data_IF_990928145044
#
_entry.id   IF_990928145044
#
_cell.length_a   1.000
_cell.length_b   1.000
_cell.length_c   1.000
_cell.angle_alpha   90.00
_cell.angle_beta   90.00
_cell.angle_gamma   90.00
#
_symmetry.space_group_name_H-M   'P 1'
#
loop_
_entity.id
_entity.type
_entity.pdbx_description
1 polymer ?
#
# COMPACT_ATOMS: atom_id res chain seq x y z
N UNK A 1 17.11 5.15 -17.82
CA UNK A 1 16.04 4.24 -17.31
C UNK A 1 14.63 5.04 -17.23
N UNK A 2 13.27 4.77 -16.83
CA UNK A 2 12.45 5.53 -16.50
C UNK A 2 12.11 5.45 -14.95
N UNK A 3 11.15 6.37 -14.47
CA UNK A 3 10.62 6.37 -13.04
C UNK A 3 10.35 5.20 -12.71
N UNK A 4 9.38 4.15 -13.60
CA UNK A 4 9.22 3.38 -13.30
C UNK A 4 10.07 2.12 -12.80
N UNK A 5 10.87 2.24 -13.22
CA UNK A 5 11.93 0.94 -13.45
C UNK A 5 12.62 1.09 -12.56
N UNK A 6 12.88 2.23 -11.59
CA UNK A 6 13.80 2.69 -10.36
C UNK A 6 12.55 2.28 -9.45
N UNK A 7 11.24 2.62 -9.12
CA UNK A 7 10.65 2.45 -8.41
C UNK A 7 10.44 1.01 -8.23
N UNK A 8 10.59 -0.10 -9.44
CA UNK A 8 10.36 -1.24 -9.32
C UNK A 8 11.72 -2.05 -8.55
N UNK A 9 13.28 -1.51 -9.00
CA UNK A 9 14.05 -2.15 -8.72
C UNK A 9 14.29 -1.56 -6.90
N UNK A 10 13.66 -0.70 -6.30
CA UNK A 10 13.77 0.46 -5.03
C UNK A 10 12.35 -0.84 -4.54
N UNK A 11 11.58 -0.91 -5.23
CA UNK A 11 10.42 -1.66 -4.50
C UNK A 11 11.27 -3.23 -3.92
N UNK A 12 11.38 -3.98 -4.67
CA UNK A 12 12.42 -4.99 -4.65
C UNK A 12 13.07 -5.10 -3.81
N UNK A 13 14.11 -4.03 -3.98
CA UNK A 13 15.14 -3.62 -2.86
C UNK A 13 15.20 -3.64 -1.19
N UNK A 14 13.70 -3.25 -1.02
CA UNK A 14 13.13 -2.82 0.03
C UNK A 14 12.75 -4.07 0.35
N UNK A 15 11.77 -5.05 -0.07
CA UNK A 15 11.22 -5.93 0.20
C UNK A 15 12.70 -7.05 0.81
N UNK A 16 13.62 -7.29 -0.05
CA UNK A 16 14.41 -8.12 0.29
C UNK A 16 14.82 -7.81 1.51
N UNK A 17 15.39 -6.40 1.29
CA UNK A 17 16.28 -6.08 2.54
C UNK A 17 15.06 -6.08 3.70
N UNK A 18 14.20 -6.15 3.93
CA UNK A 18 12.78 -6.13 4.65
C UNK A 18 13.13 -7.93 5.47
N UNK A 19 12.99 -8.79 4.37
CA UNK A 19 13.04 -9.54 5.07
C UNK A 19 14.68 -10.15 5.62
N UNK A 20 15.58 -9.40 5.27
CA UNK A 20 17.29 -9.71 5.86
C UNK A 20 17.29 -9.06 7.43
N UNK A 21 16.45 -7.92 7.39
CA UNK A 21 16.00 -7.07 8.98
C UNK A 21 15.45 -7.85 9.65
N UNK A 22 14.57 -8.78 8.93
CA UNK A 22 13.05 -9.31 9.98
C UNK A 22 14.61 -10.23 10.42
N UNK A 23 14.83 -11.64 9.82
CA UNK A 23 15.71 -12.33 10.33
C UNK A 23 16.88 -11.86 11.39
N UNK A 24 17.23 -10.81 11.36
CA UNK A 24 18.60 -10.10 11.97
C UNK A 24 17.68 -9.63 13.36
N UNK A 25 15.95 -10.01 13.22
CA UNK A 25 15.90 -9.61 14.72
C UNK A 25 14.82 -7.98 14.40
N UNK A 26 15.56 -6.99 13.72
CA UNK A 26 14.87 -5.44 13.60
C UNK A 26 13.30 -5.50 13.10
N UNK A 27 12.43 -6.18 13.78
CA UNK A 27 11.11 -6.15 13.03
C UNK A 27 10.48 -4.92 12.83
N UNK A 28 10.10 -3.84 13.12
CA UNK A 28 9.90 -3.02 12.86
C UNK A 28 10.64 -2.22 12.18
N UNK A 29 11.58 -2.01 11.53
CA UNK A 29 12.70 -1.81 10.58
C UNK A 29 12.14 -2.30 9.11
N UNK A 30 11.67 -3.98 9.43
CA UNK A 30 11.72 -4.57 8.80
C UNK A 30 9.76 -4.38 7.89
N UNK A 31 8.95 -4.42 8.97
CA UNK A 31 7.74 -3.71 8.48
C UNK A 31 7.60 -2.66 7.51
N UNK A 32 8.49 -1.59 8.28
CA UNK A 32 8.88 0.31 7.91
C UNK A 32 9.08 -0.49 6.23
N UNK A 33 9.97 -1.00 5.88
CA UNK A 33 10.33 -1.11 4.84
C UNK A 33 9.55 -2.05 3.72
N UNK A 34 8.48 -2.90 4.34
CA UNK A 34 7.67 -3.27 3.52
C UNK A 34 6.65 -2.28 3.29
N UNK A 35 6.44 -1.56 4.00
CA UNK A 35 5.27 -0.29 3.70
C UNK A 35 5.54 0.34 2.31
N UNK A 36 6.97 0.17 3.19
CA UNK A 36 7.61 1.51 1.56
C UNK A 36 7.83 0.63 0.28
N UNK A 37 8.14 -0.20 0.57
CA UNK A 37 8.13 -1.71 -0.74
C UNK A 37 6.96 -1.49 -1.75
N UNK A 38 5.81 -1.50 -0.83
CA UNK A 38 4.49 -1.70 -1.52
C UNK A 38 4.11 -0.31 -1.78
N UNK A 39 4.74 0.80 -1.36
CA UNK A 39 4.44 2.47 -2.10
C UNK A 39 4.76 2.51 -3.46
N UNK A 40 6.33 1.57 -3.35
CA UNK A 40 7.35 1.75 -4.74
C UNK A 40 6.80 0.88 -5.67
N UNK A 41 6.67 -0.27 -4.84
CA UNK A 41 5.88 -1.58 -6.00
C UNK A 41 4.57 -0.71 -6.60
N UNK A 42 3.53 -0.33 -5.92
CA UNK A 42 2.36 0.54 -6.59
C UNK A 42 2.83 1.46 -7.71
N UNK A 43 4.39 2.65 -7.14
CA UNK A 43 4.20 3.07 -8.29
C UNK A 43 4.70 2.61 -9.76
N UNK A 44 5.50 1.18 -9.75
CA UNK A 44 5.67 0.28 -10.46
C UNK A 44 5.01 0.09 -11.94
N UNK A 45 3.78 -0.03 -10.76
CA UNK A 45 2.48 -0.37 -11.85
C UNK A 45 1.48 0.28 -12.09
N UNK A 46 1.56 1.78 -11.39
CA UNK A 46 0.67 2.67 -11.84
C UNK A 46 0.67 3.35 -13.20
N UNK A 47 -0.26 2.96 -13.67
CA UNK A 47 -0.79 4.35 -15.09
C UNK A 47 -0.97 5.72 -14.77
N UNK A 48 -0.72 6.12 -15.68
CA UNK A 48 -0.95 7.73 -16.24
C UNK A 48 -2.55 7.69 -14.96
N UNK A 49 -2.83 9.65 -14.68
CA UNK A 49 -4.11 9.36 -14.10
C UNK A 49 -4.79 9.94 -15.29
N UNK A 50 -5.95 9.47 -15.39
CA UNK A 50 -7.25 9.77 -16.37
C UNK A 50 -8.37 10.80 -15.62
N UNK A 51 -8.86 10.54 -14.35
CA UNK A 51 -9.92 11.16 -13.72
C UNK A 51 -9.42 11.91 -12.80
N UNK A 52 -10.17 12.88 -11.98
CA UNK A 52 -10.32 13.40 -10.77
C UNK A 52 -9.94 12.56 -9.58
N UNK A 53 -10.95 11.95 -10.00
CA UNK A 53 -11.63 10.95 -8.41
C UNK A 53 -10.94 9.44 -8.63
N UNK A 54 -10.19 9.44 -9.56
CA UNK A 54 -8.97 8.25 -9.52
C UNK A 54 -7.56 9.00 -9.01
N UNK A 55 -7.65 10.22 -9.32
CA UNK A 55 -6.53 11.44 -8.36
C UNK A 55 -6.27 11.08 -6.66
N UNK A 56 -7.78 11.64 -6.68
CA UNK A 56 -8.78 11.89 -5.01
C UNK A 56 -8.41 10.39 -4.85
N UNK A 57 -8.68 9.18 -4.91
CA UNK A 57 -8.60 7.81 -4.93
C UNK A 57 -6.87 7.53 -4.37
N UNK A 58 -6.20 7.90 -5.55
CA UNK A 58 -4.46 7.52 -4.90
C UNK A 58 -3.56 8.62 -3.84
N UNK A 59 -4.31 9.70 -3.89
CA UNK A 59 -4.32 11.18 -2.63
C UNK A 59 -4.79 10.09 -1.66
N UNK A 60 -5.86 9.75 -1.42
CA UNK A 60 -6.58 9.17 0.22
C UNK A 60 -6.19 7.46 0.53
N UNK A 61 -5.61 7.02 -0.56
CA UNK A 61 -4.54 5.43 -0.54
C UNK A 61 -3.14 6.39 0.14
N UNK A 62 -2.36 7.21 -0.09
CA UNK A 62 -1.55 7.44 0.07
C UNK A 62 -1.46 8.60 1.36
N UNK A 63 -2.39 9.51 1.57
CA UNK A 63 -2.41 9.57 3.12
C UNK A 63 -2.83 8.34 4.02
N UNK A 64 -3.34 7.44 3.66
CA UNK A 64 -3.67 6.25 4.68
C UNK A 64 -2.30 5.69 5.22
N UNK A 65 -1.77 5.51 3.92
CA UNK A 65 -0.07 5.13 3.93
C UNK A 65 0.57 5.76 4.87
N UNK A 66 0.77 7.03 4.71
CA UNK A 66 1.87 8.36 5.86
C UNK A 66 1.12 8.22 6.91
N UNK A 67 -0.05 8.02 7.07
CA UNK A 67 -0.46 7.80 8.69
C UNK A 67 -0.03 6.30 9.44
N UNK A 68 -0.30 5.53 8.41
CA UNK A 68 0.37 4.11 8.89
C UNK A 68 1.85 3.90 9.24
N UNK A 69 2.85 4.44 8.31
CA UNK A 69 3.82 4.77 8.43
C UNK A 69 4.16 5.67 9.52
N UNK A 70 3.94 6.61 9.73
CA UNK A 70 3.70 7.58 10.85
C UNK A 70 3.79 6.73 12.08
N UNK A 71 2.54 6.30 12.24
CA UNK A 71 2.11 5.46 13.63
C UNK A 71 2.91 4.02 13.38
N UNK A 72 3.47 3.25 12.89
CA UNK A 72 4.18 2.63 12.86
C UNK A 72 5.74 3.18 13.14
N UNK A 73 6.14 4.31 13.06
CA UNK A 73 7.26 4.63 13.07
C UNK A 73 7.16 4.92 14.70
N UNK A 74 6.33 5.59 15.27
CA UNK A 74 6.24 5.74 16.36
C UNK A 74 5.96 4.51 17.43
N UNK A 75 5.90 4.01 17.03
CA UNK A 75 5.62 2.55 17.62
C UNK A 75 6.57 1.54 17.94
N UNK A 76 7.76 1.94 17.25
CA UNK A 76 9.04 1.77 17.42
C UNK A 76 9.73 1.50 18.92
N UNK A 77 9.48 2.73 19.47
CA UNK A 77 9.49 2.76 21.19
C UNK A 77 7.99 2.10 22.49
N UNK A 78 7.28 2.45 21.80
CA UNK A 78 6.00 1.69 22.24
C UNK A 78 4.78 2.08 21.67
N UNK A 79 4.10 0.80 21.30
CA UNK A 79 2.60 0.96 20.68
C UNK A 79 1.28 2.11 21.51
N UNK A 80 1.81 2.44 22.64
CA UNK A 80 0.75 2.98 23.44
C UNK A 80 0.51 4.42 22.99
N UNK A 81 -0.52 5.01 22.57
CA UNK A 81 -0.98 6.17 22.23
C UNK A 81 -0.28 6.40 20.54
N UNK A 82 0.46 5.59 20.04
CA UNK A 82 0.96 5.47 18.68
C UNK A 82 0.17 6.26 17.77
N UNK A 83 -0.80 5.55 17.38
CA UNK A 83 -2.35 5.99 16.40
C UNK A 83 -2.45 7.05 17.04
N UNK A 84 -2.73 7.77 18.26
CA UNK A 84 -3.76 8.77 18.74
C UNK A 84 -2.48 10.02 18.36
N UNK A 85 -1.42 9.88 18.50
CA UNK A 85 0.05 10.42 18.15
C UNK A 85 -0.08 11.57 17.04
N UNK A 86 -0.56 9.78 16.03
CA UNK A 86 -0.48 10.42 14.40
C UNK A 86 -2.08 11.45 13.97
N UNK A 87 -2.63 10.89 14.63
CA UNK A 87 -4.36 11.86 14.82
C UNK A 87 -4.17 12.97 14.90
N UNK A 88 -2.99 13.44 16.33
CA UNK A 88 -3.20 14.56 17.26
C UNK A 88 -2.07 15.75 16.39
N UNK A 89 -1.35 15.24 15.15
CA UNK A 89 -0.55 15.80 14.28
C UNK A 89 -0.93 16.31 13.28
N UNK A 90 -0.65 17.93 13.90
CA UNK A 90 -1.62 18.82 12.78
C UNK A 90 -0.93 19.10 11.77
N UNK A 91 0.56 19.01 11.44
CA UNK A 91 1.51 18.74 10.58
C UNK A 91 1.10 17.34 9.53
N UNK A 92 1.07 16.81 9.61
CA UNK A 92 0.34 15.52 9.07
C UNK A 92 -0.61 15.56 8.63
N UNK A 93 -1.74 16.18 8.87
CA UNK A 93 -2.97 16.96 8.56
C UNK A 93 -3.02 17.71 7.90
N UNK A 94 -2.38 18.71 7.59
CA UNK A 94 -1.88 19.96 6.66
C UNK A 94 -1.42 19.36 5.39
N UNK A 95 -0.40 18.10 5.48
CA UNK A 95 0.40 17.56 4.42
C UNK A 95 -0.89 16.78 3.67
N UNK A 96 -1.88 16.35 4.63
CA UNK A 96 -2.99 15.32 3.98
C UNK A 96 -4.32 16.33 2.96
N UNK A 97 -4.68 17.51 3.51
CA UNK A 97 -4.84 18.38 2.90
C UNK A 97 -4.39 18.69 1.52
N UNK A 98 -2.90 19.07 1.66
CA UNK A 98 -2.58 19.60 0.38
C UNK A 98 -2.25 18.31 -0.35
N UNK A 99 -2.51 17.30 -0.21
CA UNK A 99 -2.38 15.57 -1.04
C UNK A 99 -3.43 15.95 -1.57
N UNK A 100 -4.86 16.06 -1.27
CA UNK A 100 -6.21 15.82 -0.96
C UNK A 100 -6.51 17.25 -2.50
N UNK A 101 -6.57 18.62 -2.18
CA UNK A 101 -6.25 19.51 -2.77
C UNK A 101 -5.98 19.51 -4.26
N UNK A 102 -4.62 19.22 -4.20
CA UNK A 102 -3.73 18.84 -5.65
C UNK A 102 -5.05 17.80 -6.93
N UNK A 103 -5.35 16.99 -6.76
CA UNK A 103 -6.56 16.41 -7.85
C UNK A 103 -7.61 17.22 -8.02
N UNK A 104 -8.03 17.89 -6.99
CA UNK A 104 -9.11 19.15 -7.34
C UNK A 104 -8.64 20.16 -8.13
N UNK A 105 -7.75 20.93 -7.93
CA UNK A 105 -7.08 21.75 -8.75
C UNK A 105 -7.12 21.12 -10.10
N UNK A 106 -6.59 20.22 -10.60
CA UNK A 106 -6.75 19.45 -12.29
C UNK A 106 -7.93 20.03 -12.84
N UNK A 107 -7.38 20.27 -13.83
CA UNK A 107 -8.71 20.45 -14.84
C UNK A 107 -8.73 19.10 -15.10
N UNK A 108 -10.07 18.85 -15.65
CA UNK A 108 -10.11 17.45 -15.67
C UNK A 108 -11.88 16.73 -15.89
N UNK A 109 -11.84 15.79 -16.52
CA UNK A 109 -13.00 15.57 -17.27
C UNK A 109 -13.96 15.10 -15.92
N UNK A 110 -15.57 15.08 -15.95
CA UNK A 110 -16.82 14.97 -15.01
C UNK A 110 -16.29 13.55 -14.34
N UNK A 111 -17.13 13.65 -12.59
CA UNK A 111 -17.36 12.45 -11.72
C UNK A 111 -17.91 11.66 -13.04
N UNK A 112 -17.26 10.42 -13.32
CA UNK A 112 -17.90 8.98 -13.50
C UNK A 112 -18.78 8.29 -12.57
N UNK A 113 -19.59 8.02 -12.74
CA UNK A 113 -20.51 7.23 -12.04
C UNK A 113 -19.77 6.04 -11.58
N UNK A 114 -18.85 5.27 -11.93
CA UNK A 114 -17.86 3.93 -11.20
C UNK A 114 -17.05 5.08 -10.51
N UNK A 115 -16.77 5.53 -10.90
CA UNK A 115 -15.46 6.88 -9.64
C UNK A 115 -16.03 6.89 -8.54
N UNK A 116 -17.48 7.58 -8.35
CA UNK A 116 -18.36 7.78 -7.39
C UNK A 116 -18.57 6.48 -6.12
N UNK A 117 -18.48 5.27 -7.08
CA UNK A 117 -18.58 3.67 -6.69
C UNK A 117 -17.53 3.63 -5.72
N UNK A 118 -16.45 3.61 -6.03
CA UNK A 118 -15.03 3.32 -5.76
C UNK A 118 -15.05 3.98 -4.67
N UNK A 119 -15.15 5.46 -4.62
CA UNK A 119 -15.29 6.63 -3.87
C UNK A 119 -15.82 6.34 -2.44
N UNK A 120 -17.06 5.90 -2.63
CA UNK A 120 -18.21 5.05 -1.56
C UNK A 120 -17.45 4.04 -0.87
N UNK A 121 -16.85 3.21 -1.34
CA UNK A 121 -16.38 1.99 -0.86
C UNK A 121 -14.89 2.30 -0.22
N UNK A 122 -13.75 3.45 -0.97
CA UNK A 122 -13.18 3.81 -0.36
C UNK A 122 -13.37 4.70 1.24
N UNK A 123 -14.38 5.27 1.33
CA UNK A 123 -15.24 6.05 2.54
C UNK A 123 -15.46 5.01 2.75
N UNK A 124 -16.68 4.51 3.22
CA UNK A 124 -16.75 3.43 3.89
C UNK A 124 -15.95 2.38 4.73
N UNK A 125 -14.63 2.38 3.69
CA UNK A 125 -13.47 1.70 4.67
C UNK A 125 -13.21 2.53 5.42
N UNK A 126 -12.59 3.94 5.03
CA UNK A 126 -12.44 4.97 6.18
C UNK A 126 -13.34 4.92 7.38
N UNK A 127 -14.52 4.73 6.69
CA UNK A 127 -15.60 5.06 8.20
C UNK A 127 -15.38 4.07 9.00
N UNK A 128 -15.41 2.77 8.60
CA UNK A 128 -15.41 0.75 9.22
C UNK A 128 -13.91 1.45 10.11
N UNK A 129 -12.71 1.67 9.52
CA UNK A 129 -11.47 1.79 10.07
C UNK A 129 -11.86 3.19 11.29
N UNK A 130 -12.47 4.04 10.97
CA UNK A 130 -12.80 5.32 12.05
C UNK A 130 -13.68 4.63 13.37
N UNK A 131 -14.47 3.97 12.98
CA UNK A 131 -15.54 3.63 13.67
C UNK A 131 -14.54 2.58 14.75
N UNK A 132 -13.89 1.72 13.86
CA UNK A 132 -12.96 0.67 15.16
C UNK A 132 -12.09 1.34 15.47
N UNK A 133 -10.94 2.34 15.15
CA UNK A 133 -10.23 3.26 15.97
C UNK A 133 -10.40 3.76 16.90
N UNK A 134 -12.32 4.00 17.07
CA UNK A 134 -12.37 4.76 18.35
C UNK A 134 -13.02 3.95 19.80
N UNK A 135 -12.79 2.56 19.30
CA UNK A 135 -12.66 1.60 20.23
C UNK A 135 -11.99 0.48 20.14
N UNK A 136 -10.89 0.16 20.93
CA UNK A 136 -9.94 -0.84 20.93
C UNK A 136 -8.34 -0.38 21.54
N UNK A 137 -7.91 -1.48 21.87
CA UNK A 137 -6.73 -1.41 22.13
C UNK A 137 -5.67 -1.40 21.20
N UNK A 138 -4.30 -0.30 21.93
CA UNK A 138 -3.18 0.69 20.70
C UNK A 138 -3.04 -0.54 19.84
N UNK A 139 -2.97 -1.34 20.26
CA UNK A 139 -2.09 -2.67 19.18
C UNK A 139 -3.16 -2.86 18.21
N UNK A 140 -4.34 -2.94 18.42
CA UNK A 140 -5.49 -3.28 17.30
C UNK A 140 -5.87 -2.10 16.72
N UNK A 141 -5.95 -0.97 17.11
CA UNK A 141 -5.92 0.53 16.50
C UNK A 141 -4.74 0.48 15.43
N UNK A 142 -3.50 0.16 16.15
CA UNK A 142 -2.47 0.28 14.85
C UNK A 142 -2.49 -0.52 13.76
N UNK A 143 -2.96 -2.04 13.84
CA UNK A 143 -2.93 -3.12 13.21
C UNK A 143 -4.33 -2.56 11.98
N UNK A 144 -4.98 -1.78 12.50
CA UNK A 144 -6.60 -1.66 11.36
C UNK A 144 -6.00 -0.28 10.73
N UNK A 145 -5.22 0.27 11.14
CA UNK A 145 -4.71 1.53 10.49
C UNK A 145 -3.69 0.92 9.24
N UNK A 146 -3.23 0.13 9.73
CA UNK A 146 -2.27 -0.64 8.64
C UNK A 146 -3.24 -1.31 7.60
N UNK A 147 -3.98 -2.12 8.10
CA UNK A 147 -4.58 -2.72 6.62
C UNK A 147 -5.81 -1.96 6.19
N UNK A 148 -5.90 -1.16 6.54
CA UNK A 148 -6.97 -0.21 5.86
C UNK A 148 -5.91 0.70 4.53
N UNK A 149 -4.98 1.08 5.14
CA UNK A 149 -4.04 1.63 4.34
C UNK A 149 -3.34 0.80 2.92
N UNK A 150 -2.98 -0.35 3.56
CA UNK A 150 -2.27 -1.47 2.95
C UNK A 150 -4.07 -2.20 1.60
N UNK A 151 -4.76 -1.97 2.00
CA UNK A 151 -6.12 -2.60 1.17
C UNK A 151 -6.40 -1.12 0.09
N UNK A 152 -6.06 -0.67 0.66
CA UNK A 152 -6.29 1.09 -0.22
C UNK A 152 -5.08 0.91 -1.49
N UNK A 153 -4.24 0.53 -0.92
CA UNK A 153 -2.59 0.19 -1.97
C UNK A 153 -3.68 -0.77 -2.89
N UNK A 154 -3.72 -1.96 -2.47
CA UNK A 154 -4.15 -3.38 -3.27
C UNK A 154 -4.97 -3.10 -4.19
N UNK A 155 -6.18 -2.22 -3.33
CA UNK A 155 -7.30 -1.90 -4.73
C UNK A 155 -6.72 -1.09 -5.87
N UNK A 156 -5.60 0.00 -5.99
CA UNK A 156 -4.71 0.21 -6.72
C UNK A 156 -4.44 -0.23 -7.91
N UNK A 157 -3.67 -1.68 -7.15
CA UNK A 157 -2.74 -2.41 -7.80
C UNK A 157 -3.77 -3.75 -8.41
N UNK A 158 -4.89 -3.92 -7.82
CA UNK A 158 -5.35 -5.31 -8.19
C UNK A 158 -5.61 -5.07 -9.98
N UNK A 159 -6.49 -3.75 -10.67
CA UNK A 159 -6.69 -3.93 -12.19
C UNK A 159 -5.69 -3.78 -12.74
N UNK A 160 -4.17 -3.02 -12.27
CA UNK A 160 -2.90 -3.51 -13.25
C UNK A 160 -2.59 -4.82 -13.86
N UNK A 161 -3.24 -5.74 -13.08
CA UNK A 161 -2.97 -7.12 -13.12
C UNK A 161 -1.86 -8.43 -14.02
N UNK A 162 -0.89 -7.70 -14.26
CA UNK A 162 0.31 -8.40 -14.66
C UNK A 162 1.61 -7.74 -14.26
N UNK A 163 2.55 -8.58 -14.50
CA UNK A 163 3.63 -8.47 -14.13
C UNK A 163 4.35 -9.05 -13.03
N UNK A 164 5.82 -8.80 -12.76
CA UNK A 164 6.54 -9.15 -11.31
C UNK A 164 6.06 -8.15 -10.25
N UNK A 165 6.05 -6.85 -10.78
CA UNK A 165 5.75 -5.67 -9.73
C UNK A 165 4.69 -5.77 -9.09
N UNK A 166 3.76 -6.37 -10.31
CA UNK A 166 2.07 -6.50 -9.69
C UNK A 166 2.15 -7.45 -8.54
N UNK A 167 3.01 -9.16 -9.10
CA UNK A 167 2.33 -9.86 -7.85
C UNK A 167 3.37 -9.51 -7.04
N UNK A 168 4.50 -9.01 -7.27
CA UNK A 168 5.58 -8.93 -5.50
C UNK A 168 4.53 -7.73 -4.67
N UNK A 169 4.08 -6.90 -5.52
CA UNK A 169 3.19 -6.36 -4.46
C UNK A 169 1.98 -6.64 -3.91
N UNK A 170 1.29 -7.57 -4.40
CA UNK A 170 0.28 -8.68 -3.50
C UNK A 170 1.22 -9.10 -2.79
N UNK A 171 2.27 -9.70 -2.96
CA UNK A 171 2.57 -10.38 -1.79
C UNK A 171 3.47 -9.51 -0.71
N UNK A 172 3.67 -8.09 -0.85
CA UNK A 172 3.64 -7.52 0.23
C UNK A 172 2.85 -7.07 1.19
N UNK A 173 1.93 -7.14 0.27
CA UNK A 173 0.66 -6.86 0.71
C UNK A 173 -0.07 -7.53 1.49
N UNK A 174 0.05 -8.86 1.55
CA UNK A 174 -0.74 -10.26 2.04
C UNK A 174 0.55 -10.63 3.62
N UNK A 175 1.87 -9.63 3.41
CA UNK A 175 2.77 -9.92 4.41
C UNK A 175 2.43 -9.40 5.50
N UNK A 176 2.02 -7.60 5.17
CA UNK A 176 1.86 -6.42 6.09
C UNK A 176 0.12 -6.77 6.61
N UNK A 177 -0.61 -7.81 5.62
CA UNK A 177 -2.04 -7.95 6.48
C UNK A 177 -2.20 -9.11 7.64
N UNK A 178 -1.03 -10.10 6.94
CA UNK A 178 -1.62 -11.17 8.00
C UNK A 178 -0.66 -11.15 9.32
N UNK A 179 0.41 -10.08 8.85
CA UNK A 179 2.01 -10.11 10.45
C UNK A 179 1.51 -8.66 11.22
N UNK A 180 1.27 -8.97 12.54
CA UNK A 180 1.07 -7.97 13.31
C UNK A 180 2.40 -7.07 13.16
N UNK A 181 2.22 -5.57 13.33
CA UNK A 181 3.42 -4.52 13.84
C UNK A 181 4.43 -4.80 14.80
N UNK A 182 5.66 -5.14 14.51
CA UNK A 182 6.60 -5.44 15.41
C UNK A 182 6.90 -6.74 15.55
N UNK A 183 5.93 -8.32 14.55
CA UNK A 183 6.11 -9.48 14.75
C UNK A 183 7.44 -10.25 13.93
N UNK A 184 7.78 -10.68 13.96
CA UNK A 184 8.65 -11.87 13.02
C UNK A 184 7.98 -11.70 11.22
N UNK A 185 8.33 -10.41 10.28
CA UNK A 185 7.69 -10.62 9.03
C UNK A 185 8.74 -12.15 8.13
N UNK A 186 9.30 -12.56 7.99
CA UNK A 186 10.19 -13.41 7.75
C UNK A 186 9.47 -14.73 7.36
N UNK A 187 8.93 -15.76 8.03
CA UNK A 187 7.84 -16.50 7.92
C UNK A 187 7.25 -16.54 6.77
N UNK A 188 6.50 -15.26 7.11
CA UNK A 188 5.46 -14.90 6.12
C UNK A 188 5.39 -14.82 4.95
N UNK A 189 6.43 -13.57 4.66
CA UNK A 189 7.36 -12.98 3.86
C UNK A 189 8.05 -14.11 2.83
N UNK A 190 8.35 -14.87 3.42
CA UNK A 190 9.11 -15.85 2.79
C UNK A 190 8.66 -16.57 1.92
N UNK A 191 7.28 -16.86 1.82
CA UNK A 191 6.27 -17.64 1.61
C UNK A 191 5.47 -16.86 0.76
N UNK A 192 4.79 -15.30 0.92
CA UNK A 192 4.14 -14.89 0.55
C UNK A 192 5.03 -13.65 -1.08
N UNK A 193 5.99 -13.73 -1.05
CA UNK A 193 6.96 -12.93 -2.12
C UNK A 193 7.38 -13.78 -2.97
N UNK A 194 7.68 -15.41 -2.68
CA UNK A 194 7.99 -15.87 -3.70
C UNK A 194 6.57 -16.35 -4.83
N UNK A 195 5.67 -16.75 -3.80
CA UNK A 195 4.35 -16.90 -4.62
C UNK A 195 3.33 -15.91 -5.27
N UNK A 196 3.77 -14.09 -4.72
CA UNK A 196 3.16 -13.48 -5.69
C UNK A 196 4.21 -13.25 -6.94
N UNK A 197 5.28 -13.31 -7.09
CA UNK A 197 6.25 -13.32 -7.72
C UNK A 197 5.91 -14.68 -8.84
N UNK A 198 5.96 -15.57 -8.18
CA UNK A 198 5.57 -16.55 -9.38
C UNK A 198 4.10 -16.00 -9.64
N UNK A 199 2.75 -15.89 -9.38
CA UNK A 199 1.90 -15.15 -10.19
C UNK A 199 1.68 -13.74 -10.86
N UNK A 200 2.43 -13.21 -10.15
CA UNK A 200 3.16 -12.39 -11.28
C UNK A 200 3.65 -12.46 -12.77
N UNK A 201 4.44 -13.35 -13.18
CA UNK A 201 5.73 -14.18 -13.55
C UNK A 201 4.21 -14.83 -14.63
N UNK A 202 3.50 -15.73 -13.82
CA UNK A 202 2.65 -16.26 -14.86
C UNK A 202 1.79 -15.09 -15.94
N UNK A 203 0.97 -14.20 -14.93
CA UNK A 203 0.03 -13.70 -15.52
C UNK A 203 0.97 -12.56 -16.81
N UNK A 204 2.14 -12.36 -16.98
CA UNK A 204 2.84 -11.65 -17.26
C UNK A 204 3.40 -12.26 -19.08
N UNK A 205 2.85 -13.74 -18.57
CA UNK A 205 3.54 -14.59 -20.23
C UNK A 205 2.39 -14.06 -21.54
N UNK A 206 3.39 -13.47 -22.19
CA UNK A 206 2.38 -13.73 -23.40
C UNK A 206 2.02 -14.65 -24.00
N UNK A 207 0.35 -14.67 -24.43
CA UNK A 207 0.30 -16.43 -24.64
C UNK A 207 1.14 -16.71 -25.79
N UNK A 208 1.65 -17.91 -25.27
CA UNK A 208 2.35 -18.33 -26.54
C UNK A 208 1.45 -19.39 -27.24
N UNK A 209 0.57 -19.07 -28.28
CA UNK A 209 -0.24 -20.24 -29.36
C UNK A 209 -0.93 -19.66 -30.04
N UNK A 210 -0.70 -18.21 -30.39
CA UNK A 210 -1.31 -18.03 -31.97
C UNK A 210 -0.53 -17.02 -33.06
N UNK A 211 0.52 -17.84 -33.41
CA UNK A 211 1.11 -18.05 -34.40
C UNK A 211 1.80 -19.15 -35.00
N UNK A 212 1.30 -20.10 -35.63
CA UNK A 212 1.06 -21.59 -35.98
C UNK A 212 0.19 -21.86 -36.62
N UNK A 213 -0.41 -21.19 -37.94
CA UNK A 213 -1.55 -21.34 -38.23
C UNK A 213 -1.31 -20.74 -39.50
N UNK A 214 -0.79 -21.19 -40.83
CA UNK A 214 -0.61 -21.10 -41.63
C UNK A 214 -1.73 -21.79 -42.43
#
# INVERSE_FOLDING_TARGET
>A
MRQRDWARVFGIGCAAVAVGLSLAGAQWAAFILLLGALMLLRGAVELPLTSRAEGVLRALALILLVFAFSAVNRAQGAVAGAVAGVFGNWVLWAVALLLLALPMMRRGTVWGVTAARMAAAGLLVAVLAGLVLWAGEDALRLRLLVAAAVLAQVALILPQGKGLAWGLALGVAATCLAVAPGAPVWPVAGLALPLGAAVGLWRGRPARGAEGGV
#
